data_IF_332683766276
#
_entry.id   IF_332683766276
#
_cell.length_a   1.000
_cell.length_b   1.000
_cell.length_c   1.000
_cell.angle_alpha   90.00
_cell.angle_beta   90.00
_cell.angle_gamma   90.00
#
_symmetry.space_group_name_H-M   'P 1'
#
loop_
_entity.id
_entity.type
_entity.pdbx_description
1 polymer ?
#
# COMPACT_ATOMS: atom_id res chain seq x y z
N UNK A 1 -16.49 -20.80 31.18
CA UNK A 1 -16.50 -22.05 30.27
C UNK A 1 -18.05 -22.56 29.92
N UNK A 2 -18.75 -21.85 30.45
CA UNK A 2 -20.46 -22.19 29.97
C UNK A 2 -21.04 -22.11 28.32
N UNK A 3 -20.10 -21.05 28.01
CA UNK A 3 -20.40 -20.63 26.13
C UNK A 3 -20.29 -22.10 25.60
N UNK A 4 -19.00 -23.02 26.12
CA UNK A 4 -18.48 -23.63 24.66
C UNK A 4 -18.97 -24.82 25.36
N UNK A 5 -19.52 -25.03 26.90
CA UNK A 5 -20.42 -26.12 26.72
C UNK A 5 -22.00 -26.40 26.15
N UNK A 6 -22.88 -25.22 25.99
CA UNK A 6 -24.05 -25.09 25.35
C UNK A 6 -23.57 -24.97 23.93
N UNK A 7 -22.39 -24.77 23.41
CA UNK A 7 -22.27 -24.72 21.95
C UNK A 7 -22.47 -26.21 21.24
N UNK A 8 -21.30 -27.10 22.15
CA UNK A 8 -21.25 -28.58 22.11
C UNK A 8 -22.68 -29.42 21.94
N UNK A 9 -24.04 -28.85 22.49
CA UNK A 9 -25.09 -29.14 22.36
C UNK A 9 -26.14 -28.45 21.69
N UNK A 10 -25.49 -27.31 20.88
CA UNK A 10 -26.80 -27.05 19.77
C UNK A 10 -26.38 -27.72 18.57
N UNK A 11 -27.84 -28.06 18.02
CA UNK A 11 -27.50 -28.64 16.77
C UNK A 11 -27.04 -27.95 15.70
N UNK A 12 -26.54 -28.85 14.33
CA UNK A 12 -26.03 -28.03 13.26
C UNK A 12 -26.06 -26.57 12.78
N UNK A 13 -27.58 -26.57 12.82
CA UNK A 13 -27.57 -25.14 12.38
C UNK A 13 -27.39 -24.26 13.37
N UNK A 14 -27.73 -24.75 14.55
CA UNK A 14 -27.39 -23.24 15.57
C UNK A 14 -26.33 -23.12 15.88
N UNK A 15 -25.40 -23.99 15.68
CA UNK A 15 -23.79 -24.09 16.08
C UNK A 15 -23.21 -23.50 14.94
N UNK A 16 -23.76 -23.51 13.52
CA UNK A 16 -23.14 -22.61 12.37
C UNK A 16 -23.43 -21.41 12.67
N UNK A 17 -24.93 -20.94 13.45
CA UNK A 17 -25.41 -19.53 13.54
C UNK A 17 -24.16 -18.98 14.59
N UNK A 18 -23.94 -19.66 15.73
CA UNK A 18 -23.65 -19.07 17.00
C UNK A 18 -21.89 -18.76 16.73
N UNK A 19 -21.41 -19.05 15.36
CA UNK A 19 -20.13 -19.03 14.80
C UNK A 19 -19.95 -17.55 14.09
N UNK A 20 -21.56 -16.66 13.66
CA UNK A 20 -21.31 -15.81 12.84
C UNK A 20 -21.81 -15.25 13.58
N UNK A 21 -21.86 -13.11 12.98
CA UNK A 21 -22.12 -11.97 13.88
C UNK A 21 -23.81 -12.20 12.75
N UNK A 22 -24.50 -11.53 13.45
CA UNK A 22 -26.16 -11.74 12.92
C UNK A 22 -26.57 -10.20 13.80
N UNK A 23 -27.61 -10.05 12.90
CA UNK A 23 -27.59 -8.38 12.47
C UNK A 23 -28.88 -8.32 13.59
N UNK A 24 -29.20 -7.28 14.77
CA UNK A 24 -30.15 -7.44 15.98
C UNK A 24 -30.19 -5.74 15.75
N UNK A 25 -31.47 -5.27 15.56
CA UNK A 25 -32.36 -4.29 16.01
C UNK A 25 -31.57 -3.02 14.94
N UNK A 26 -31.01 -3.07 13.60
CA UNK A 26 -29.61 -2.48 12.99
C UNK A 26 -28.63 -2.44 13.60
N UNK A 27 -27.95 -3.16 14.46
CA UNK A 27 -26.71 -3.50 15.27
C UNK A 27 -26.33 -5.07 14.48
N UNK A 28 -24.96 -4.89 14.48
CA UNK A 28 -24.33 -6.26 14.30
C UNK A 28 -23.85 -6.68 15.85
N UNK A 29 -24.23 -7.92 16.09
CA UNK A 29 -24.12 -8.79 17.41
C UNK A 29 -22.90 -9.58 17.02
N UNK A 30 -21.69 -9.42 17.90
CA UNK A 30 -20.51 -10.46 17.99
C UNK A 30 -20.99 -11.66 17.90
N UNK A 31 -20.69 -13.07 17.30
CA UNK A 31 -21.07 -14.39 17.51
C UNK A 31 -20.76 -14.90 18.79
N UNK A 32 -21.34 -15.99 19.47
CA UNK A 32 -21.86 -16.31 20.36
C UNK A 32 -20.19 -16.76 21.10
N UNK A 33 -19.19 -17.40 19.87
CA UNK A 33 -18.19 -17.94 20.25
C UNK A 33 -16.74 -16.61 19.13
N UNK A 34 -15.93 -16.62 19.96
CA UNK A 34 -14.43 -15.99 19.29
C UNK A 34 -13.65 -16.81 18.78
N UNK A 35 -13.71 -16.30 17.55
CA UNK A 35 -12.64 -16.92 16.55
C UNK A 35 -11.31 -18.08 17.14
N UNK A 36 -10.96 -17.21 18.49
CA UNK A 36 -9.95 -18.01 18.91
C UNK A 36 -10.60 -19.56 19.02
N UNK A 37 -12.12 -19.77 19.60
CA UNK A 37 -12.60 -20.72 20.27
C UNK A 37 -13.08 -21.28 19.52
N UNK A 38 -13.27 -21.26 17.76
CA UNK A 38 -13.86 -21.82 16.98
C UNK A 38 -12.48 -22.54 16.33
N UNK A 39 -11.27 -21.69 16.23
CA UNK A 39 -10.15 -22.53 15.99
C UNK A 39 -9.99 -23.88 16.90
N UNK A 40 -10.24 -23.54 18.40
CA UNK A 40 -10.43 -24.47 19.68
C UNK A 40 -10.90 -25.57 19.35
N UNK A 41 -12.68 -25.23 18.91
CA UNK A 41 -13.50 -26.69 18.21
C UNK A 41 -12.87 -27.30 16.79
N UNK A 42 -12.44 -26.86 15.86
CA UNK A 42 -11.95 -27.35 14.95
C UNK A 42 -10.75 -28.26 15.08
N UNK A 43 -9.64 -27.57 16.36
CA UNK A 43 -8.78 -28.42 16.30
C UNK A 43 -9.03 -29.67 17.41
N UNK A 44 -10.23 -29.93 18.16
CA UNK A 44 -11.05 -30.73 18.91
C UNK A 44 -11.39 -31.76 17.81
N UNK A 45 -12.26 -31.19 16.48
CA UNK A 45 -13.05 -32.21 15.51
C UNK A 45 -12.09 -32.95 14.98
N UNK A 46 -10.38 -32.62 14.58
CA UNK A 46 -9.18 -32.99 13.92
C UNK A 46 -8.64 -34.18 14.96
N UNK A 47 -8.49 -33.87 16.23
CA UNK A 47 -8.05 -34.86 17.03
C UNK A 47 -8.63 -35.88 17.57
N UNK A 48 -10.55 -35.86 17.10
CA UNK A 48 -11.06 -36.72 17.62
C UNK A 48 -11.42 -37.25 16.38
N UNK A 49 -11.04 -37.42 15.08
CA UNK A 49 -12.00 -37.85 13.86
C UNK A 49 -13.19 -37.25 13.71
N UNK A 50 -13.69 -36.17 14.31
CA UNK A 50 -14.96 -35.60 14.07
C UNK A 50 -15.25 -34.30 12.87
N UNK A 51 -13.97 -34.65 11.74
CA UNK A 51 -14.31 -33.72 10.60
C UNK A 51 -15.26 -34.54 9.84
N UNK A 52 -15.92 -33.41 9.22
CA UNK A 52 -16.90 -33.85 7.85
C UNK A 52 -18.09 -34.45 8.76
N UNK A 53 -18.77 -34.43 10.16
CA UNK A 53 -19.40 -34.71 11.26
C UNK A 53 -19.80 -33.86 12.10
N UNK A 54 -20.96 -33.46 12.68
CA UNK A 54 -21.66 -33.20 13.56
C UNK A 54 -22.20 -33.93 14.96
N UNK A 55 -21.56 -34.32 16.02
CA UNK A 55 -22.02 -35.22 16.96
C UNK A 55 -22.54 -34.21 18.31
N UNK A 56 -24.11 -34.28 18.43
CA UNK A 56 -24.32 -33.28 20.06
C UNK A 56 -23.59 -33.42 20.96
N UNK A 57 -23.38 -32.88 21.55
CA UNK A 57 -22.83 -32.99 22.91
C UNK A 57 -21.25 -33.65 22.73
N UNK A 58 -20.78 -34.03 21.52
CA UNK A 58 -19.15 -34.12 21.09
C UNK A 58 -18.61 -32.73 20.13
N UNK A 59 -19.76 -32.65 19.83
CA UNK A 59 -19.02 -31.24 18.79
C UNK A 59 -18.64 -31.90 17.07
N UNK A 60 -17.66 -31.08 16.78
CA UNK A 60 -17.65 -31.79 15.54
C UNK A 60 -17.20 -30.55 14.37
N UNK A 61 -16.62 -30.57 13.12
CA UNK A 61 -16.72 -29.74 12.21
C UNK A 61 -16.68 -30.22 10.85
N UNK A 62 -17.51 -29.36 10.31
CA UNK A 62 -18.11 -29.43 8.87
C UNK A 62 -17.24 -28.67 7.76
N UNK A 63 -16.66 -29.23 6.61
CA UNK A 63 -15.78 -28.85 5.79
C UNK A 63 -16.31 -27.48 5.28
N UNK A 64 -17.92 -27.11 5.20
CA UNK A 64 -19.11 -25.77 4.67
C UNK A 64 -18.50 -25.01 5.81
N UNK A 65 -17.56 -25.03 6.82
CA UNK A 65 -17.45 -24.20 7.48
C UNK A 65 -16.41 -23.36 7.66
N UNK A 66 -15.41 -24.01 6.70
CA UNK A 66 -14.53 -23.45 6.39
C UNK A 66 -14.11 -22.20 5.97
N UNK A 67 -13.61 -21.05 6.20
CA UNK A 67 -13.38 -19.71 5.49
C UNK A 67 -12.14 -20.10 3.98
N UNK A 68 -13.01 -19.38 3.25
CA UNK A 68 -11.56 -19.66 2.00
C UNK A 68 -10.45 -18.97 2.05
N UNK A 69 -9.19 -19.30 2.21
CA UNK A 69 -8.49 -19.07 2.80
C UNK A 69 -7.96 -17.97 1.32
N UNK A 70 -7.35 -16.78 1.98
CA UNK A 70 -7.36 -15.48 0.56
C UNK A 70 -5.53 -15.43 0.28
N UNK A 71 -5.88 -16.15 -1.38
CA UNK A 71 -4.05 -16.18 -1.34
C UNK A 71 -3.37 -15.06 -1.47
N UNK A 72 -2.35 -15.02 -0.89
CA UNK A 72 -1.96 -13.57 -1.52
C UNK A 72 -0.76 -13.63 -2.51
N UNK A 73 -1.06 -12.98 -3.62
CA UNK A 73 -0.37 -12.88 -4.83
C UNK A 73 0.60 -11.90 -4.56
N UNK A 74 2.35 -12.33 -4.59
CA UNK A 74 3.21 -11.30 -4.63
C UNK A 74 2.78 -9.92 -5.66
N UNK A 75 2.62 -8.59 -5.22
CA UNK A 75 2.57 -7.46 -5.96
C UNK A 75 4.32 -7.35 -6.16
N UNK A 76 4.28 -6.65 -7.43
CA UNK A 76 5.52 -6.11 -7.75
C UNK A 76 5.88 -4.91 -6.63
N UNK A 77 7.40 -4.94 -6.43
CA UNK A 77 7.92 -4.10 -5.34
C UNK A 77 7.42 -2.59 -6.38
N UNK A 78 7.52 -1.70 -5.70
CA UNK A 78 7.06 -0.37 -6.11
C UNK A 78 8.42 0.68 -6.50
N UNK A 79 9.82 0.11 -5.54
CA UNK A 79 10.94 1.05 -6.00
C UNK A 79 11.17 2.27 -5.15
N UNK A 80 12.32 2.50 -5.33
CA UNK A 80 12.57 3.59 -4.26
C UNK A 80 12.65 5.14 -5.20
N UNK A 81 12.39 6.27 -4.42
CA UNK A 81 12.24 7.33 -5.29
C UNK A 81 13.09 7.66 -6.50
N UNK A 82 14.23 7.07 -6.18
CA UNK A 82 15.33 7.59 -7.03
C UNK A 82 15.42 6.91 -8.55
N UNK A 83 14.88 5.84 -8.09
CA UNK A 83 14.44 4.74 -9.30
C UNK A 83 13.14 5.32 -10.18
N UNK A 84 12.11 5.44 -9.38
CA UNK A 84 10.92 6.67 -10.40
C UNK A 84 11.45 7.33 -10.73
N UNK A 85 12.28 8.11 -10.23
CA UNK A 85 12.42 9.30 -11.03
C UNK A 85 13.66 9.54 -11.97
N UNK A 86 14.45 8.75 -12.31
CA UNK A 86 15.42 8.66 -12.94
C UNK A 86 15.37 9.33 -14.19
N UNK A 87 14.41 8.56 -14.97
CA UNK A 87 13.91 9.34 -15.92
C UNK A 87 13.61 10.76 -16.01
N UNK A 88 13.10 11.29 -15.35
CA UNK A 88 12.97 12.88 -15.29
C UNK A 88 14.21 13.44 -15.00
N UNK A 89 15.23 12.74 -14.33
CA UNK A 89 16.45 13.41 -14.10
C UNK A 89 17.11 13.04 -14.82
N UNK A 90 17.17 12.20 -16.21
CA UNK A 90 18.16 12.52 -17.37
C UNK A 90 17.87 13.09 -18.26
N UNK A 91 16.26 13.32 -18.32
CA UNK A 91 15.71 14.44 -19.37
C UNK A 91 16.47 15.87 -18.86
N UNK A 92 16.03 16.06 -17.34
CA UNK A 92 16.50 17.02 -17.54
C UNK A 92 17.89 17.32 -17.47
N UNK A 93 18.94 16.60 -17.61
CA UNK A 93 20.35 16.47 -17.70
C UNK A 93 20.78 16.94 -19.19
N UNK A 94 20.14 16.25 -19.93
CA UNK A 94 20.10 16.36 -21.41
C UNK A 94 19.53 17.57 -22.09
N UNK A 95 18.17 18.29 -21.75
CA UNK A 95 18.32 19.27 -21.89
C UNK A 95 18.66 20.24 -21.48
N UNK A 96 19.40 20.42 -20.55
CA UNK A 96 20.73 21.09 -19.85
C UNK A 96 22.24 20.98 -20.63
N UNK A 97 22.47 19.64 -20.76
CA UNK A 97 23.63 19.83 -21.70
C UNK A 97 23.24 20.23 -23.56
N UNK A 98 22.58 19.91 -24.00
CA UNK A 98 21.83 20.53 -25.08
C UNK A 98 21.91 22.30 -25.41
N UNK A 99 21.12 22.97 -23.89
CA UNK A 99 21.17 23.84 -23.83
C UNK A 99 22.74 24.66 -23.44
N UNK A 100 22.87 24.44 -23.26
CA UNK A 100 24.89 24.25 -22.37
C UNK A 100 25.59 25.56 -23.45
N UNK A 101 25.54 25.33 -24.84
CA UNK A 101 26.51 26.31 -26.23
C UNK A 101 25.71 27.48 -26.25
N UNK A 102 24.40 27.62 -26.54
CA UNK A 102 24.10 28.76 -26.24
C UNK A 102 24.09 29.51 -25.03
N UNK A 103 23.90 29.31 -23.75
CA UNK A 103 24.14 29.52 -22.40
C UNK A 103 26.05 30.56 -22.65
N UNK A 104 26.87 29.62 -22.52
CA UNK A 104 27.94 30.45 -23.01
C UNK A 104 28.60 30.76 -23.85
N UNK A 105 27.72 31.18 -25.19
CA UNK A 105 27.78 32.34 -26.29
C UNK A 105 26.90 33.97 -25.43
N UNK A 106 26.17 33.85 -24.92
CA UNK A 106 25.11 34.76 -24.24
C UNK A 106 26.39 35.04 -23.24
N UNK A 107 26.92 34.31 -22.14
CA UNK A 107 27.58 34.57 -20.91
C UNK A 107 28.78 35.68 -22.00
N UNK A 108 29.57 34.60 -22.52
CA UNK A 108 30.68 35.72 -23.24
C UNK A 108 30.67 36.86 -23.97
N UNK A 109 29.06 36.61 -24.33
CA UNK A 109 28.58 38.05 -25.14
C UNK A 109 28.26 38.87 -24.14
N UNK A 110 27.94 38.79 -23.28
CA UNK A 110 27.74 39.39 -22.15
C UNK A 110 28.66 39.85 -21.47
N UNK A 111 29.69 39.39 -20.50
CA UNK A 111 31.23 39.74 -20.18
C UNK A 111 31.70 40.62 -21.28
N UNK A 112 32.09 40.34 -22.84
CA UNK A 112 32.45 41.36 -23.53
C UNK A 112 31.71 42.76 -23.19
N UNK A 113 30.42 42.98 -23.52
CA UNK A 113 29.59 44.52 -23.37
C UNK A 113 30.11 44.64 -22.07
N UNK A 114 30.26 44.39 -20.65
CA UNK A 114 30.35 44.81 -19.30
C UNK A 114 31.54 44.97 -19.04
N UNK A 115 32.61 44.72 -20.34
CA UNK A 115 34.04 45.25 -20.15
C UNK A 115 34.11 46.93 -20.50
N UNK A 116 35.15 48.14 -19.47
CA UNK A 116 34.95 49.04 -19.71
C UNK A 116 35.40 49.82 -20.98
N UNK A 117 35.10 50.80 -22.21
CA UNK A 117 35.02 50.99 -23.31
C UNK A 117 36.51 51.88 -23.13
N UNK A 118 37.21 51.58 -23.94
CA UNK A 118 38.54 52.27 -23.87
C UNK A 118 38.57 52.99 -24.97
N UNK A 119 40.33 53.36 -24.97
CA UNK A 119 40.41 54.63 -26.60
C UNK A 119 39.46 55.45 -26.77
N UNK A 120 39.29 55.29 -28.31
CA UNK A 120 38.65 56.41 -29.20
C UNK A 120 36.83 56.14 -28.67
N UNK A 121 36.46 54.88 -28.64
CA UNK A 121 35.26 54.43 -28.09
C UNK A 121 34.51 55.38 -26.94
N UNK A 122 35.79 54.99 -25.34
CA UNK A 122 35.48 56.21 -24.69
C UNK A 122 35.50 57.74 -24.33
N UNK A 123 36.21 57.98 -25.30
CA UNK A 123 36.66 59.21 -26.02
C UNK A 123 35.17 60.00 -26.11
N UNK A 124 34.88 59.12 -27.41
CA UNK A 124 33.63 59.89 -27.92
C UNK A 124 32.35 59.79 -26.93
N UNK A 125 32.30 58.71 -26.62
CA UNK A 125 30.84 58.39 -25.47
C UNK A 125 31.10 59.69 -24.03
N UNK A 126 32.26 60.03 -23.85
CA UNK A 126 32.56 60.86 -22.76
C UNK A 126 32.52 62.69 -23.10
N UNK A 127 33.25 62.70 -24.09
CA UNK A 127 33.35 63.80 -25.01
C UNK A 127 31.86 64.51 -25.50
N UNK A 128 30.98 63.90 -26.25
CA UNK A 128 30.16 64.09 -27.25
C UNK A 128 28.81 63.88 -26.68
N UNK A 129 27.83 63.82 -26.23
CA UNK A 129 26.80 63.34 -25.38
C UNK A 129 25.53 63.09 -26.24
N UNK A 130 25.52 64.20 -27.41
CA UNK A 130 25.07 63.82 -28.30
C UNK A 130 24.51 63.07 -29.93
#
# INVERSE_FOLDING_TARGET
>A
MASMQRFLRMSVAEAEAAMKPHLVDGKWKQPLLSRRKIAMVKKHAVQNGLVGQWVEGQGGWLPTWDRAEKHTVMRPPKGHINERNEFERVKKVQAALAAMPSKIAEHKKIVKQAKPLKGLDKWLNESDPY
#
